data_IF_438479895632
#
_entry.id   IF_438479895632
#
_cell.length_a   1.000
_cell.length_b   1.000
_cell.length_c   1.000
_cell.angle_alpha   90.00
_cell.angle_beta   90.00
_cell.angle_gamma   90.00
#
_symmetry.space_group_name_H-M   'P 1'
#
loop_
_entity.id
_entity.type
_entity.pdbx_description
1 polymer ?
#
# COMPACT_ATOMS: atom_id res chain seq x y z
N UNK A 1 -5.67 -9.23 4.00
CA UNK A 1 -5.27 -8.85 2.57
C UNK A 1 -5.15 -7.26 3.05
N UNK A 2 -3.88 -6.74 2.70
CA UNK A 2 -3.49 -5.05 3.29
C UNK A 2 -4.48 -3.78 3.32
N UNK A 3 -5.32 -4.18 2.28
CA UNK A 3 -6.81 -3.96 2.46
C UNK A 3 -7.38 -3.60 3.62
N UNK A 4 -7.45 -4.17 4.33
CA UNK A 4 -8.14 -4.08 5.58
C UNK A 4 -7.31 -3.12 6.35
N UNK A 5 -6.06 -2.57 6.49
CA UNK A 5 -6.13 -1.57 6.80
C UNK A 5 -6.60 0.23 5.84
N UNK A 6 -7.66 -0.11 5.33
CA UNK A 6 -8.55 1.06 4.83
C UNK A 6 -9.64 1.78 5.64
N UNK A 7 -9.64 0.03 6.42
CA UNK A 7 -10.86 1.23 7.57
C UNK A 7 -10.02 2.19 8.41
N UNK A 8 -8.98 2.18 8.79
CA UNK A 8 -7.62 3.13 9.31
C UNK A 8 -7.36 4.58 8.52
N UNK A 9 -7.81 4.46 7.58
CA UNK A 9 -7.69 5.65 7.22
C UNK A 9 -8.42 6.90 7.27
N UNK A 10 -8.06 8.28 6.83
CA UNK A 10 -9.16 9.47 7.48
C UNK A 10 -9.99 9.42 6.84
N UNK A 11 -10.96 10.15 7.88
CA UNK A 11 -12.60 9.86 6.71
C UNK A 11 -12.90 10.79 5.66
N UNK A 12 -11.79 11.46 5.08
CA UNK A 12 -12.08 11.91 3.19
C UNK A 12 -11.27 10.87 2.62
N UNK A 13 -10.77 9.92 2.72
CA UNK A 13 -10.63 8.91 2.35
C UNK A 13 -10.97 7.76 2.21
N UNK A 14 -11.63 7.15 3.43
CA UNK A 14 -12.88 6.08 3.79
C UNK A 14 -13.77 6.03 2.98
N UNK A 15 -14.39 7.38 2.19
CA UNK A 15 -15.59 7.47 1.74
C UNK A 15 -15.27 7.41 0.19
N UNK A 16 -14.26 7.59 -0.68
CA UNK A 16 -13.67 7.92 -1.72
C UNK A 16 -12.56 6.30 -1.78
N UNK A 17 -12.60 5.15 -1.16
CA UNK A 17 -12.08 4.31 -1.47
C UNK A 17 -13.02 3.32 -2.25
N UNK A 18 -13.49 3.80 -3.55
CA UNK A 18 -14.09 3.33 -4.66
C UNK A 18 -13.95 3.54 -5.88
N UNK A 19 -13.72 2.75 -6.69
CA UNK A 19 -13.71 2.72 -8.12
C UNK A 19 -12.96 4.03 -8.98
N UNK A 20 -12.19 4.16 -9.42
CA UNK A 20 -11.74 5.51 -10.20
C UNK A 20 -11.31 6.48 -9.20
N UNK A 21 -11.19 6.22 -8.28
CA UNK A 21 -10.29 6.85 -7.17
C UNK A 21 -8.83 6.92 -7.15
N UNK A 22 -8.02 7.45 -6.91
CA UNK A 22 -6.40 7.26 -6.58
C UNK A 22 -6.19 5.93 -5.33
N UNK A 23 -6.93 6.27 -4.23
CA UNK A 23 -6.82 5.84 -2.91
C UNK A 23 -7.52 4.16 -3.17
N UNK A 24 -8.18 4.08 -4.33
CA UNK A 24 -8.80 2.44 -4.51
C UNK A 24 -7.93 2.21 -5.58
N UNK A 25 -7.43 2.53 -5.94
CA UNK A 25 -5.92 2.09 -7.47
C UNK A 25 -4.83 1.55 -6.50
N UNK A 26 -4.72 2.83 -5.37
CA UNK A 26 -3.52 2.36 -4.53
C UNK A 26 -3.37 1.19 -3.53
N UNK A 27 -4.85 0.52 -3.35
CA UNK A 27 -4.93 -0.63 -2.27
C UNK A 27 -5.01 -1.63 -3.28
N UNK A 28 -5.91 -1.37 -4.47
CA UNK A 28 -6.02 -2.09 -5.29
C UNK A 28 -4.77 -2.81 -5.47
N UNK A 29 -3.40 -2.02 -6.14
CA UNK A 29 -1.87 -2.01 -6.56
C UNK A 29 -1.23 -2.63 -4.95
N UNK A 30 -1.32 -2.44 -4.08
CA UNK A 30 -0.98 -3.21 -2.55
C UNK A 30 -1.29 -4.31 -2.62
N UNK A 31 -2.76 -4.41 -2.72
CA UNK A 31 -3.17 -6.30 -2.73
C UNK A 31 -2.41 -6.90 -3.53
N UNK A 32 -2.29 -6.32 -4.91
CA UNK A 32 -1.80 -7.20 -6.11
C UNK A 32 -0.09 -7.30 -5.75
N UNK A 33 0.54 -6.21 -5.20
CA UNK A 33 2.27 -6.50 -5.09
C UNK A 33 2.22 -7.61 -3.73
N UNK A 34 1.00 -7.48 -2.88
CA UNK A 34 1.12 -8.61 -1.89
C UNK A 34 0.81 -9.61 -1.96
N UNK A 35 0.09 -9.97 -3.33
CA UNK A 35 -0.58 -11.11 -3.38
C UNK A 35 0.59 -12.22 -4.53
N UNK A 36 1.28 -10.97 -5.10
CA UNK A 36 2.70 -11.82 -6.39
C UNK A 36 3.79 -11.99 -5.11
N UNK A 37 3.68 -11.63 -3.94
CA UNK A 37 5.10 -11.50 -3.06
C UNK A 37 4.53 -12.82 -2.12
N UNK A 38 3.56 -13.52 -2.19
CA UNK A 38 3.18 -14.61 -1.19
C UNK A 38 4.27 -15.89 -1.12
N UNK A 39 4.90 -15.90 -2.35
CA UNK A 39 6.21 -17.15 -1.96
C UNK A 39 7.10 -16.40 -1.19
N UNK A 40 7.04 -15.58 -0.64
CA UNK A 40 8.66 -15.20 0.71
C UNK A 40 7.25 -15.17 1.90
N UNK A 41 6.64 -15.90 2.19
CA UNK A 41 5.58 -15.76 3.20
C UNK A 41 6.47 -16.91 4.17
N UNK A 42 7.35 -17.61 3.76
CA UNK A 42 7.79 -19.25 3.83
C UNK A 42 9.04 -18.21 4.93
N UNK A 43 9.58 -17.42 4.36
CA UNK A 43 10.60 -16.74 5.11
C UNK A 43 10.35 -15.67 6.14
N UNK A 44 9.31 -14.84 6.28
CA UNK A 44 8.58 -14.38 6.85
C UNK A 44 7.28 -13.83 7.18
N UNK A 45 6.24 -13.09 7.17
CA UNK A 45 5.09 -12.10 6.93
C UNK A 45 5.98 -10.81 6.97
N UNK A 46 6.57 -9.88 7.54
CA UNK A 46 7.40 -8.89 7.53
C UNK A 46 8.40 -9.06 6.34
N UNK A 47 8.74 -9.65 5.72
CA UNK A 47 9.56 -9.80 4.47
C UNK A 47 8.64 -9.93 3.61
N UNK A 48 7.84 -10.49 3.53
CA UNK A 48 6.69 -10.60 2.24
C UNK A 48 6.09 -8.75 2.42
N UNK A 49 5.82 -8.20 3.27
CA UNK A 49 5.71 -7.01 3.30
C UNK A 49 6.56 -5.70 2.76
N UNK A 50 7.65 -6.13 3.21
CA UNK A 50 9.04 -5.26 2.52
C UNK A 50 8.90 -5.37 1.36
N UNK A 51 8.94 -6.57 0.60
CA UNK A 51 8.66 -6.80 -0.85
C UNK A 51 7.59 -6.36 -1.59
N UNK A 52 6.37 -6.14 -0.84
CA UNK A 52 5.18 -5.75 -1.44
C UNK A 52 5.44 -4.00 -1.10
N UNK A 53 6.39 -3.14 -0.25
CA UNK A 53 6.09 -1.66 -0.53
C UNK A 53 7.23 -1.71 -1.26
N UNK A 54 8.12 -2.34 -1.57
CA UNK A 54 9.16 -2.06 -2.49
C UNK A 54 8.78 -2.14 -4.24
N UNK A 55 7.74 -3.48 -4.42
CA UNK A 55 7.18 -3.54 -5.55
C UNK A 55 6.12 -2.68 -5.70
N UNK A 56 5.38 -1.56 -4.74
CA UNK A 56 4.74 -0.41 -5.31
C UNK A 56 5.74 0.71 -5.23
N UNK A 57 6.89 0.65 -5.01
CA UNK A 57 7.83 1.93 -5.01
C UNK A 57 8.61 1.84 -6.46
N UNK A 58 8.70 0.17 -6.80
CA UNK A 58 9.27 0.23 -8.01
C UNK A 58 8.58 0.53 -9.43
N UNK A 59 6.99 0.26 -9.08
CA UNK A 59 5.94 1.00 -10.22
C UNK A 59 5.50 2.11 -9.67
N UNK A 60 6.62 3.11 -9.32
CA UNK A 60 6.03 4.07 -9.39
C UNK A 60 5.58 4.67 -8.76
N UNK A 61 5.14 4.57 -7.47
CA UNK A 61 4.21 5.26 -6.48
C UNK A 61 5.48 5.93 -5.76
N UNK A 62 5.08 7.24 -5.09
CA UNK A 62 6.32 7.82 -4.63
C UNK A 62 6.09 7.69 -3.14
N UNK A 63 6.19 6.38 -2.76
CA UNK A 63 6.72 5.62 -1.42
C UNK A 63 7.48 6.37 -0.57
N UNK A 64 7.65 6.86 0.45
CA UNK A 64 8.73 7.22 1.18
C UNK A 64 9.30 6.23 2.31
N UNK A 65 10.09 6.61 2.72
CA UNK A 65 10.51 5.72 3.70
C UNK A 65 11.46 4.55 3.08
N UNK A 66 12.29 4.12 3.89
CA UNK A 66 13.40 2.77 4.20
C UNK A 66 12.41 1.15 4.33
N UNK A 67 13.15 0.58 3.92
CA UNK A 67 13.07 -0.80 4.41
C UNK A 67 12.64 -1.15 6.25
N UNK A 68 13.85 -0.72 6.71
CA UNK A 68 13.60 -0.34 8.35
C UNK A 68 12.55 -0.21 8.63
N UNK A 69 11.84 1.01 8.19
CA UNK A 69 10.16 1.63 8.43
C UNK A 69 9.15 0.50 8.08
N UNK A 70 9.55 0.13 6.69
CA UNK A 70 8.32 -0.70 6.35
C UNK A 70 8.14 -2.12 7.56
N UNK A 71 9.32 -2.24 8.08
CA UNK A 71 9.67 -3.68 8.86
C UNK A 71 8.67 -3.70 10.28
N UNK A 72 8.24 -2.08 10.64
CA UNK A 72 7.04 -1.89 11.33
C UNK A 72 5.57 -2.52 10.96
N UNK A 73 5.33 -2.36 9.43
CA UNK A 73 4.19 -2.70 8.99
C UNK A 73 3.65 -1.42 8.86
N UNK A 74 4.08 -0.09 8.51
CA UNK A 74 3.49 0.73 8.10
C UNK A 74 4.00 1.33 6.39
N UNK A 75 3.54 2.19 5.69
CA UNK A 75 3.25 2.37 4.52
C UNK A 75 3.45 3.90 4.50
N UNK A 76 4.13 4.85 3.73
CA UNK A 76 3.88 6.08 3.39
C UNK A 76 3.67 6.57 2.18
N UNK A 77 2.96 7.40 1.69
CA UNK A 77 2.87 7.80 0.23
C UNK A 77 2.76 9.37 -0.04
N UNK A 78 3.33 9.83 -0.69
CA UNK A 78 2.68 11.19 -0.62
C UNK A 78 1.42 11.70 -1.66
N UNK A 79 0.74 12.87 -0.57
CA UNK A 79 -0.88 13.04 -0.49
C UNK A 79 -1.55 12.92 -2.33
N UNK A 80 -0.42 14.06 -2.96
CA UNK A 80 -1.38 14.34 -4.14
C UNK A 80 -1.52 13.45 -4.95
N UNK A 81 -0.72 11.69 -4.47
CA UNK A 81 -1.06 10.62 -5.12
C UNK A 81 -2.04 9.87 -4.55
N UNK A 82 -2.75 10.14 -3.71
CA UNK A 82 -4.01 9.32 -3.27
C UNK A 82 -5.13 10.35 -3.01
N UNK A 83 -5.28 11.47 -3.07
CA UNK A 83 -5.84 12.80 -2.99
C UNK A 83 -7.11 12.35 -3.78
N UNK A 84 -8.45 12.86 -3.22
CA UNK A 84 -9.56 12.23 -3.97
C UNK A 84 -9.79 13.57 -4.99
N UNK A 85 -10.55 12.87 -6.36
CA UNK A 85 -10.22 13.64 -7.39
C UNK A 85 -11.67 14.78 -7.41
N UNK A 86 -11.40 16.00 -7.43
CA UNK A 86 -12.02 17.16 -6.95
C UNK A 86 -13.28 17.04 -7.95
#
# INVERSE_FOLDING_TARGET
MPSIAAERLVKALIHRNIEGEEIHRFFGDLDRHWTVSAPLQVYSPSQRWIAAVRAMKDSGWPIQGTASVWRLGEITVDWDAVSPRR
#
